data_IF_819704184639
#
_entry.id   IF_819704184639
#
_cell.length_a   1.000
_cell.length_b   1.000
_cell.length_c   1.000
_cell.angle_alpha   90.00
_cell.angle_beta   90.00
_cell.angle_gamma   90.00
#
_symmetry.space_group_name_H-M   'P 1'
#
loop_
_entity.id
_entity.type
_entity.pdbx_description
1 polymer ?
#
# COMPACT_ATOMS: atom_id res chain seq x y z
N UNK A 1 7.10 4.89 13.56
CA UNK A 1 6.16 4.29 13.52
C UNK A 1 6.51 2.86 14.18
N UNK A 2 6.43 2.72 15.56
CA UNK A 2 6.83 1.50 16.22
C UNK A 2 6.74 -0.16 15.66
N UNK A 3 5.47 0.13 15.33
CA UNK A 3 5.13 -1.20 15.19
C UNK A 3 5.42 -2.13 13.51
N UNK A 4 6.10 -0.83 12.30
CA UNK A 4 6.72 -1.29 11.27
C UNK A 4 8.14 -1.24 11.32
N UNK A 5 8.71 -1.26 12.15
CA UNK A 5 9.75 -1.72 12.86
C UNK A 5 9.91 -2.90 13.45
N UNK A 6 9.06 -3.23 14.37
CA UNK A 6 8.83 -4.55 14.61
C UNK A 6 8.57 -5.54 13.81
N UNK A 7 7.80 -5.32 12.82
CA UNK A 7 7.27 -6.38 11.69
C UNK A 7 8.45 -5.81 10.83
N UNK A 8 9.58 -5.32 10.75
CA UNK A 8 10.35 -5.72 9.90
C UNK A 8 11.61 -6.40 10.87
N UNK A 9 11.89 -5.69 11.72
CA UNK A 9 12.75 -6.98 12.75
C UNK A 9 12.19 -8.16 12.56
N UNK A 10 10.98 -8.65 12.86
CA UNK A 10 10.69 -10.19 12.74
C UNK A 10 10.46 -10.85 11.43
N UNK A 11 10.33 -10.21 10.43
CA UNK A 11 9.90 -10.70 8.55
C UNK A 11 11.60 -11.58 8.44
N UNK A 12 12.65 -11.03 8.38
CA UNK A 12 13.88 -11.78 7.87
C UNK A 12 13.86 -12.94 8.60
N UNK A 13 13.51 -12.91 9.90
CA UNK A 13 13.36 -14.37 10.94
C UNK A 13 12.13 -15.34 10.40
N UNK A 14 11.10 -14.58 10.16
CA UNK A 14 10.03 -16.00 9.40
C UNK A 14 10.41 -15.95 8.04
N UNK A 15 11.38 -15.58 7.23
CA UNK A 15 11.38 -15.87 6.01
C UNK A 15 12.98 -16.44 5.84
N UNK A 16 13.42 -16.81 7.56
CA UNK A 16 14.81 -17.30 7.16
C UNK A 16 14.60 -18.89 7.34
N UNK A 17 13.53 -19.31 7.23
CA UNK A 17 12.77 -20.70 7.71
C UNK A 17 12.44 -21.39 6.41
N UNK A 18 12.01 -20.62 5.27
CA UNK A 18 11.35 -20.42 4.10
C UNK A 18 11.97 -20.03 3.06
N UNK A 19 11.94 -20.06 1.49
CA UNK A 19 12.57 -19.05 0.37
C UNK A 19 12.40 -18.30 0.91
N UNK A 20 12.63 -17.03 0.67
CA UNK A 20 11.94 -15.57 0.81
C UNK A 20 11.21 -15.35 -0.13
N UNK A 21 11.66 -15.83 -1.35
CA UNK A 21 11.01 -16.02 -2.34
C UNK A 21 9.11 -16.33 -2.70
N UNK A 22 9.12 -16.85 -1.36
CA UNK A 22 7.27 -17.08 -1.33
C UNK A 22 6.17 -16.21 -1.08
N UNK A 23 7.28 -14.79 -0.82
CA UNK A 23 6.72 -13.54 -0.22
C UNK A 23 6.99 -12.24 -1.47
N UNK A 24 7.51 -12.80 -2.38
CA UNK A 24 8.06 -11.71 -3.49
C UNK A 24 6.51 -11.66 -4.09
N UNK A 25 6.48 -9.67 -4.02
CA UNK A 25 5.13 -9.22 -4.58
C UNK A 25 3.64 -9.40 -3.97
N UNK A 26 4.15 -10.25 -2.50
CA UNK A 26 3.06 -9.88 -1.81
C UNK A 26 2.92 -8.20 -1.10
N UNK A 27 1.53 -8.77 -0.27
CA UNK A 27 0.93 -7.48 0.40
C UNK A 27 1.85 -7.02 1.77
N UNK A 28 2.92 -8.25 2.43
CA UNK A 28 3.57 -8.23 3.41
C UNK A 28 4.81 -7.17 3.32
N UNK A 29 5.28 -8.28 1.79
CA UNK A 29 6.16 -7.48 1.55
C UNK A 29 6.29 -6.13 1.24
N UNK A 30 5.30 -5.61 0.18
CA UNK A 30 5.15 -4.09 -0.36
C UNK A 30 5.08 -3.74 1.28
N UNK A 31 4.12 -3.85 2.46
CA UNK A 31 4.39 -2.78 3.23
C UNK A 31 5.09 -3.26 4.66
N UNK A 32 6.00 -4.08 4.41
CA UNK A 32 7.35 -3.95 5.14
C UNK A 32 8.55 -2.60 4.42
N UNK A 33 8.19 -2.72 2.94
CA UNK A 33 9.19 -1.96 2.16
C UNK A 33 8.59 -0.44 2.14
N UNK A 34 7.37 -0.38 1.71
CA UNK A 34 6.96 0.82 1.72
C UNK A 34 5.99 1.49 2.46
N UNK A 35 5.93 0.51 3.58
CA UNK A 35 4.30 0.87 4.84
C UNK A 35 4.14 2.19 5.14
N UNK A 36 5.34 3.22 5.49
CA UNK A 36 5.07 4.43 5.91
C UNK A 36 3.89 5.09 4.38
N UNK A 37 4.84 4.75 2.99
CA UNK A 37 4.17 5.40 1.78
C UNK A 37 2.62 5.07 1.54
N UNK A 38 2.24 3.70 2.25
CA UNK A 38 1.42 3.02 1.70
C UNK A 38 0.45 3.98 2.89
N UNK A 39 0.71 3.92 4.12
CA UNK A 39 -0.29 4.21 5.07
C UNK A 39 -0.93 5.72 4.88
N UNK A 40 0.18 6.48 4.14
CA UNK A 40 -0.23 7.78 4.23
C UNK A 40 -0.82 8.07 2.90
N UNK A 41 -0.64 7.21 1.69
CA UNK A 41 -1.73 7.48 0.54
C UNK A 41 -3.12 6.70 0.92
N UNK A 42 -2.88 5.41 1.74
CA UNK A 42 -4.66 5.13 1.84
C UNK A 42 -5.14 6.36 2.54
N UNK A 43 -4.72 7.04 3.45
CA UNK A 43 -5.19 8.07 4.71
C UNK A 43 -5.63 9.00 3.23
N UNK A 44 -4.95 9.88 2.68
CA UNK A 44 -5.65 10.47 1.47
C UNK A 44 -6.92 10.01 0.90
N UNK A 45 -6.82 8.45 0.77
CA UNK A 45 -7.44 7.75 -0.15
C UNK A 45 -8.93 7.48 0.87
N UNK A 46 -8.66 7.75 2.00
CA UNK A 46 -10.13 6.97 3.11
C UNK A 46 -11.00 8.45 3.17
N UNK A 47 -9.91 10.16 3.14
CA UNK A 47 -10.34 10.84 3.73
C UNK A 47 -10.90 11.31 2.03
N UNK A 48 -10.96 10.84 0.78
CA UNK A 48 -11.38 11.20 -0.19
C UNK A 48 -10.70 12.31 -0.92
N UNK A 49 -9.72 12.47 -0.59
CA UNK A 49 -8.20 13.65 -0.81
C UNK A 49 -7.95 13.02 -1.81
N UNK A 50 -8.57 12.26 -3.34
CA UNK A 50 -7.92 11.34 -4.37
C UNK A 50 -6.51 11.93 -4.90
N UNK A 51 -6.54 13.39 -5.36
CA UNK A 51 -5.62 13.83 -6.26
C UNK A 51 -4.81 14.11 -5.11
N UNK A 52 -4.26 13.78 -3.77
CA UNK A 52 -3.15 14.36 -3.49
C UNK A 52 -2.57 12.63 -3.09
N UNK A 53 -3.80 12.14 -3.43
CA UNK A 53 -3.06 10.50 -3.19
C UNK A 53 -2.57 10.49 -4.16
N UNK A 54 -2.89 10.87 -5.09
CA UNK A 54 -2.20 10.42 -6.61
C UNK A 54 -1.11 11.35 -6.39
N UNK A 55 -0.82 12.32 -6.35
CA UNK A 55 0.20 13.32 -6.30
C UNK A 55 1.31 13.13 -5.51
N UNK A 56 1.20 12.23 -4.10
CA UNK A 56 1.90 11.51 -3.62
C UNK A 56 2.54 10.60 -3.54
N UNK A 57 1.84 9.56 -4.57
CA UNK A 57 2.01 8.03 -5.19
C UNK A 57 3.02 8.04 -6.47
N UNK A 58 2.80 9.35 -7.43
CA UNK A 58 3.95 9.64 -8.40
C UNK A 58 4.83 10.15 -7.72
N UNK A 59 5.26 10.83 -7.04
CA UNK A 59 6.31 11.64 -5.89
C UNK A 59 7.23 10.87 -5.35
N UNK A 60 6.49 9.45 -4.88
CA UNK A 60 7.35 8.26 -4.14
C UNK A 60 7.98 7.32 -5.32
N UNK A 61 7.89 7.78 -6.84
CA UNK A 61 8.33 7.02 -8.14
C UNK A 61 6.77 5.72 -8.83
N UNK A 62 6.09 5.86 -7.54
CA UNK A 62 4.77 4.93 -8.07
C UNK A 62 3.99 5.65 -9.52
N UNK A 63 2.79 5.15 -9.67
CA UNK A 63 2.02 5.45 -10.83
C UNK A 63 0.51 6.15 -10.31
N UNK A 64 0.05 6.72 -11.12
CA UNK A 64 -1.47 6.97 -10.99
C UNK A 64 -1.99 5.81 -11.26
N UNK A 65 -3.14 5.24 -10.18
CA UNK A 65 -3.95 3.98 -10.61
C UNK A 65 -5.03 4.78 -11.21
N UNK A 66 -5.97 3.90 -11.65
CA UNK A 66 -7.36 4.85 -12.03
C UNK A 66 -8.18 4.90 -11.02
N UNK A 67 -8.24 6.13 -10.42
CA UNK A 67 -9.21 6.47 -9.52
C UNK A 67 -10.52 7.18 -9.96
N UNK A 68 -10.74 7.49 -11.41
CA UNK A 68 -12.10 8.57 -11.60
C UNK A 68 -13.41 7.68 -10.42
N UNK A 69 -13.60 7.09 -10.14
CA UNK A 69 -15.24 6.72 -9.36
C UNK A 69 -14.51 6.34 -8.02
N UNK A 70 -13.36 6.72 -7.36
CA UNK A 70 -13.10 6.68 -5.93
C UNK A 70 -13.72 7.43 -4.74
N UNK A 71 -14.53 6.33 -4.05
CA UNK A 71 -15.22 6.76 -2.76
C UNK A 71 -15.56 5.98 -2.28
N UNK A 72 -15.85 6.01 -0.62
CA UNK A 72 -16.80 5.14 -0.17
C UNK A 72 -18.28 5.14 -0.47
N UNK A 73 -18.57 3.42 -0.66
CA UNK A 73 -20.17 3.44 -0.67
C UNK A 73 -20.89 3.50 0.70
N UNK A 74 -22.13 3.79 0.41
CA UNK A 74 -22.90 4.39 1.35
C UNK A 74 -23.24 3.56 2.22
N UNK A 75 -23.44 1.97 1.76
CA UNK A 75 -23.18 1.05 2.75
C UNK A 75 -22.26 0.10 2.82
N UNK A 76 -20.65 0.57 2.76
CA UNK A 76 -19.80 -0.09 2.86
C UNK A 76 -19.33 0.06 4.42
N UNK A 77 -18.98 -1.44 4.43
CA UNK A 77 -18.72 -1.31 5.95
C UNK A 77 -17.55 -1.01 6.14
N UNK A 78 -16.84 -0.27 7.67
CA UNK A 78 -15.94 0.80 7.59
C UNK A 78 -14.31 0.12 7.62
N UNK A 79 -14.47 -1.30 7.76
CA UNK A 79 -13.27 -2.14 7.95
C UNK A 79 -12.96 -2.10 6.53
N UNK A 80 -13.79 -3.08 6.02
CA UNK A 80 -14.19 -2.87 4.02
C UNK A 80 -13.45 -1.76 3.43
N UNK A 81 -14.49 -0.84 3.58
CA UNK A 81 -13.65 0.71 3.43
C UNK A 81 -11.80 0.66 3.61
N UNK A 82 -11.48 0.48 4.73
CA UNK A 82 -9.91 1.02 5.34
C UNK A 82 -9.29 -0.14 4.56
N UNK A 83 -9.76 -1.36 4.20
CA UNK A 83 -8.93 -2.41 3.27
C UNK A 83 -8.92 -1.87 2.02
N UNK A 84 -9.86 -1.89 1.28
CA UNK A 84 -10.05 -0.74 0.22
C UNK A 84 -8.84 0.40 -0.39
N UNK A 85 -9.32 1.33 0.93
CA UNK A 85 -8.33 2.12 1.01
C UNK A 85 -6.07 1.52 0.48
N UNK A 86 -5.99 0.85 2.04
CA UNK A 86 -4.95 0.41 1.68
C UNK A 86 -4.75 -0.98 0.72
N UNK A 87 -5.55 -1.16 -0.19
CA UNK A 87 -4.98 -2.39 -1.43
C UNK A 87 -4.88 -0.90 -2.39
N UNK A 88 -5.23 0.10 -2.54
CA UNK A 88 -5.52 1.00 -3.45
C UNK A 88 -4.09 1.61 -3.58
N UNK A 89 -3.77 1.80 -1.93
CA UNK A 89 -2.41 2.79 -1.94
C UNK A 89 -1.47 2.08 -2.05
N UNK A 90 -1.02 0.34 -2.00
CA UNK A 90 -0.46 -0.02 -2.49
C UNK A 90 -0.03 -0.10 -3.67
N UNK A 91 -1.18 0.19 -4.76
CA UNK A 91 -1.00 -0.41 -5.97
C UNK A 91 -0.34 1.24 -6.65
N UNK A 92 -0.51 1.78 -5.78
CA UNK A 92 -0.53 3.80 -6.81
C UNK A 92 1.16 4.02 -5.91
N UNK A 93 1.57 3.48 -4.71
CA UNK A 93 2.86 3.44 -3.98
C UNK A 93 4.10 2.58 -5.17
N UNK A 94 3.49 1.28 -5.67
CA UNK A 94 4.39 0.35 -5.92
C UNK A 94 5.05 1.12 -7.34
N UNK A 95 6.21 1.13 -7.39
CA UNK A 95 6.86 1.56 -8.87
C UNK A 95 6.21 0.56 -9.80
N UNK A 96 5.94 0.97 -11.16
CA UNK A 96 5.49 0.46 -12.17
C UNK A 96 6.81 -0.67 -12.58
N UNK A 97 6.74 -1.91 -12.46
CA UNK A 97 7.95 -2.58 -13.50
C UNK A 97 8.01 -2.06 -14.87
N UNK A 98 9.05 -1.32 -15.33
CA UNK A 98 8.90 -1.12 -16.33
C UNK A 98 8.88 -2.59 -17.59
N UNK A 99 7.51 -2.90 -17.90
CA UNK A 99 7.67 -3.42 -19.56
C UNK A 99 9.02 -3.30 -20.07
N UNK A 100 10.10 -4.15 -20.18
CA UNK A 100 11.04 -4.15 -20.96
C UNK A 100 10.81 -4.86 -22.41
#
# INVERSE_FOLDING_TARGET
>A
MKVLAEIADIYPRMTSIHDSSLFDGSFAMDFINHGDKIIYCAMYLYIGYVNEATNFAKSQGGGGSDTKDWGREKDEDEIEWIRRCLRQAVRMVKPRKAKG
#
